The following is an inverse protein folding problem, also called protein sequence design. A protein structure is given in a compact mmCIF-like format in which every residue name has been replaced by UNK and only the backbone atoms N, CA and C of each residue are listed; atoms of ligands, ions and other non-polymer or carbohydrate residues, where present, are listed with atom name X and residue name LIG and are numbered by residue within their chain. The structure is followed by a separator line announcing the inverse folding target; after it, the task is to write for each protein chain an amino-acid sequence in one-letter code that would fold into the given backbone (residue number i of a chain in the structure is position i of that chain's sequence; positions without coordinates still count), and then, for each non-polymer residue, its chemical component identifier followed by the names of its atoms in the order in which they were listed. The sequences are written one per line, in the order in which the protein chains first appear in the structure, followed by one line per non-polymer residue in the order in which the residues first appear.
data_IF_731262101922
#
_entry.id   IF_731262101922
#
_cell.length_a   1.000
_cell.length_b   1.000
_cell.length_c   1.000
_cell.angle_alpha   90.00
_cell.angle_beta   90.00
_cell.angle_gamma   90.00
#
_symmetry.space_group_name_H-M   'P 1'
#
loop_
_entity.id
_entity.type
_entity.pdbx_description
1 polymer ?
#
# COMPACT_ATOMS: atom_id res chain seq x y z
N UNK A 1 -12.01 5.01 -25.71
CA UNK A 1 -12.07 4.18 -25.53
C UNK A 1 -12.08 3.74 -23.83
N UNK A 2 -12.95 3.12 -23.26
CA UNK A 2 -13.15 2.96 -21.50
C UNK A 2 -12.02 1.69 -21.83
N UNK A 3 -10.75 2.32 -20.77
CA UNK A 3 -9.61 1.18 -20.21
C UNK A 3 -10.82 -0.28 -19.53
N UNK A 4 -10.32 -1.40 -20.12
CA UNK A 4 -10.85 -2.60 -19.64
C UNK A 4 -10.99 -2.50 -18.10
N UNK A 5 -11.75 -2.83 -17.21
CA UNK A 5 -11.91 -2.45 -15.80
C UNK A 5 -11.23 -3.07 -14.61
N UNK A 6 -10.45 -3.87 -15.12
CA UNK A 6 -9.36 -4.67 -14.55
C UNK A 6 -7.95 -3.79 -15.29
N UNK A 7 -7.71 -2.86 -15.57
CA UNK A 7 -6.92 -2.09 -15.81
C UNK A 7 -6.68 -0.75 -15.00
N UNK A 8 -8.35 -0.40 -14.67
CA UNK A 8 -8.20 0.76 -13.85
C UNK A 8 -8.34 0.70 -12.51
N UNK A 9 -8.79 -0.66 -11.80
CA UNK A 9 -8.16 -1.12 -10.75
C UNK A 9 -6.73 -1.37 -10.63
N UNK A 10 -6.22 -1.54 -11.64
CA UNK A 10 -4.18 -1.77 -11.22
C UNK A 10 -3.58 -0.32 -11.09
N UNK A 11 -4.23 0.69 -12.19
CA UNK A 11 -3.80 1.96 -11.65
C UNK A 11 -4.25 2.28 -10.31
N UNK A 12 -5.33 2.19 -10.15
CA UNK A 12 -6.31 2.74 -8.76
C UNK A 12 -5.40 1.94 -7.73
N UNK A 13 -4.70 0.99 -7.41
CA UNK A 13 -3.45 0.05 -6.26
C UNK A 13 -2.36 0.65 -6.61
N UNK A 14 -1.84 0.79 -8.02
CA UNK A 14 -0.96 1.26 -7.97
C UNK A 14 -0.58 2.88 -7.63
N UNK A 15 -1.74 3.84 -7.30
CA UNK A 15 -1.55 4.95 -6.91
C UNK A 15 -2.02 4.43 -5.58
N UNK A 16 -2.51 4.13 -4.91
CA UNK A 16 -2.67 3.78 -3.54
C UNK A 16 -1.59 3.46 -2.96
N UNK A 17 -0.71 2.47 -3.37
CA UNK A 17 0.84 1.91 -3.24
C UNK A 17 1.62 2.67 -3.24
N UNK A 18 1.71 4.06 -4.19
CA UNK A 18 2.47 4.98 -4.04
C UNK A 18 2.22 5.85 -2.58
N UNK A 19 1.12 6.33 -2.37
CA UNK A 19 0.55 7.15 -1.07
C UNK A 19 1.28 6.04 -0.10
N UNK A 20 1.00 4.99 0.41
CA UNK A 20 1.62 4.38 1.23
C UNK A 20 2.78 4.20 1.37
N UNK A 21 3.80 4.23 0.19
CA UNK A 21 5.14 3.96 0.28
C UNK A 21 5.75 5.12 1.08
N UNK A 22 5.34 6.58 0.78
CA UNK A 22 5.48 7.87 1.19
C UNK A 22 5.22 8.06 2.58
N UNK A 23 3.89 6.73 3.55
CA UNK A 23 3.61 7.02 4.77
C UNK A 23 4.80 6.07 5.32
N UNK A 24 5.03 5.02 4.69
CA UNK A 24 5.71 3.89 5.01
C UNK A 24 7.20 4.53 5.42
N UNK A 25 7.73 4.97 4.46
CA UNK A 25 9.08 5.62 4.72
C UNK A 25 8.79 6.47 5.76
N UNK A 26 7.87 7.53 6.20
CA UNK A 26 7.69 8.24 6.85
C UNK A 26 7.68 7.58 8.09
N UNK A 27 7.46 6.35 8.70
CA UNK A 27 7.14 5.58 9.58
C UNK A 27 8.36 4.73 10.14
N UNK A 28 9.72 5.03 9.49
CA UNK A 28 11.18 4.48 9.60
C UNK A 28 11.07 3.04 8.70
N UNK A 29 10.10 2.93 8.09
CA UNK A 29 10.16 1.19 7.40
C UNK A 29 10.77 1.49 5.63
N UNK A 30 11.67 2.10 4.79
CA UNK A 30 11.90 2.45 3.90
C UNK A 30 12.42 0.87 3.05
N UNK A 31 12.64 -0.43 3.42
CA UNK A 31 12.61 -1.06 2.89
C UNK A 31 11.01 -1.75 2.55
N UNK A 32 10.32 -1.59 3.16
CA UNK A 32 8.72 -1.77 2.72
C UNK A 32 8.08 -0.75 1.53
N UNK A 33 8.64 0.70 2.31
CA UNK A 33 8.43 1.71 1.27
C UNK A 33 8.85 1.30 -0.37
N UNK A 34 9.79 1.17 -0.23
CA UNK A 34 10.81 0.48 -1.51
C UNK A 34 10.06 -0.70 -2.41
N UNK A 35 9.36 -1.57 -1.60
CA UNK A 35 8.84 -2.80 -1.88
C UNK A 35 7.76 -2.26 -2.61
N UNK A 36 6.66 -1.68 -2.37
CA UNK A 36 5.48 -0.41 -2.79
C UNK A 36 5.33 -0.03 -3.89
N UNK A 37 7.11 0.86 -3.97
CA UNK A 37 6.69 1.62 -5.22
C UNK A 37 7.15 0.86 -6.03
N UNK A 38 8.08 -0.24 -6.47
CA UNK A 38 8.07 -1.17 -7.12
C UNK A 38 7.36 -1.90 -7.22
N UNK A 39 5.80 -2.62 -6.25
CA UNK A 39 4.66 -3.29 -7.47
C UNK A 39 3.63 -1.99 -7.85
N UNK A 40 4.22 -0.54 -7.51
CA UNK A 40 3.27 0.36 -8.14
C UNK A 40 3.16 0.45 -9.19
N UNK A 41 5.06 0.68 -9.41
CA UNK A 41 5.49 0.50 -11.14
C UNK A 41 5.34 -0.64 -12.02
N UNK A 42 5.43 -1.80 -11.00
CA UNK A 42 4.63 -3.12 -12.16
C UNK A 42 3.95 -3.13 -12.72
N UNK A 43 2.82 -2.66 -11.71
CA UNK A 43 0.95 -2.32 -11.71
C UNK A 43 0.63 -1.71 -13.14
N UNK A 44 1.40 -0.24 -13.14
CA UNK A 44 1.65 0.62 -14.06
C UNK A 44 2.04 -0.47 -15.91
N UNK A 45 3.25 -0.87 -15.52
CA UNK A 45 3.59 -1.52 -16.57
C UNK A 45 2.86 -2.55 -17.37
N UNK A 46 1.56 -2.99 -16.71
CA UNK A 46 0.63 -4.14 -17.26
C UNK A 46 1.21 -5.31 -16.82
N UNK A 47 1.30 -5.48 -15.88
CA UNK A 47 1.30 -7.19 -15.57
C UNK A 47 0.96 -8.29 -15.74
N UNK A 48 1.33 -9.12 -16.20
CA UNK A 48 0.69 -10.52 -16.06
C UNK A 48 -0.21 -10.98 -15.66
N UNK A 49 -1.84 -11.47 -15.74
CA UNK A 49 -2.73 -12.38 -14.98
C UNK A 49 -1.81 -12.84 -13.37
N UNK A 50 -0.70 -13.39 -13.81
CA UNK A 50 -0.12 -14.10 -12.53
C UNK A 50 0.79 -13.20 -11.75
N UNK A 51 1.32 -12.24 -12.10
CA UNK A 51 2.63 -11.19 -11.74
C UNK A 51 0.97 -10.78 -11.10
N UNK A 52 0.16 -10.07 -11.79
CA UNK A 52 -0.69 -9.09 -10.91
C UNK A 52 -1.26 -9.60 -9.56
N UNK A 53 -1.57 -11.05 -9.49
CA UNK A 53 -1.79 -12.04 -8.85
C UNK A 53 -0.89 -11.77 -7.22
N UNK A 54 0.61 -12.44 -7.95
CA UNK A 54 1.35 -12.27 -7.08
C UNK A 54 1.78 -11.02 -6.17
N UNK A 55 1.66 -9.77 -7.08
CA UNK A 55 1.90 -8.18 -6.35
C UNK A 55 0.40 -7.89 -5.16
N UNK A 56 -0.54 -8.79 -6.03
CA UNK A 56 -1.74 -8.47 -4.44
C UNK A 56 -1.62 -9.56 -3.32
N UNK A 57 -0.89 -10.70 -3.56
CA UNK A 57 -1.12 -11.46 -2.59
C UNK A 57 0.07 -10.87 -1.55
N UNK A 58 1.31 -10.39 -1.93
CA UNK A 58 2.29 -10.29 -1.80
C UNK A 58 2.15 -8.93 -0.96
N UNK A 59 1.04 -7.77 -1.50
CA UNK A 59 0.70 -6.71 -0.69
C UNK A 59 -0.30 -7.03 0.28
N UNK A 60 -0.90 -7.89 0.63
CA UNK A 60 -1.56 -8.64 1.74
C UNK A 60 -0.86 -8.98 2.79
N UNK A 61 0.02 -9.95 2.38
CA UNK A 61 1.10 -10.68 3.21
C UNK A 61 2.27 -9.76 4.24
N UNK A 62 2.55 -8.59 3.14
CA UNK A 62 3.44 -7.51 4.23
C UNK A 62 2.68 -6.23 4.80
N UNK A 63 1.43 -5.97 4.41
CA UNK A 63 0.23 -5.60 5.68
C UNK A 63 0.12 -6.34 6.93
N UNK A 64 0.40 -7.97 6.74
CA UNK A 64 0.01 -8.85 7.87
C UNK A 64 1.47 -9.00 8.50
N UNK A 65 2.78 -8.70 7.92
CA UNK A 65 4.19 -9.40 8.25
C UNK A 65 4.56 -8.01 9.71
N UNK A 66 4.24 -6.85 9.98
CA UNK A 66 4.04 -6.01 10.61
C UNK A 66 3.79 -6.48 12.42
N UNK A 67 4.60 -7.32 13.03
CA UNK A 67 4.13 -7.57 14.72
C UNK A 67 3.79 -6.03 15.57
N UNK A 68 2.52 -5.92 15.93
CA UNK A 68 2.14 -4.81 16.57
C UNK A 68 0.87 -4.01 15.87
N UNK A 69 -0.28 -4.09 15.89
CA UNK A 69 -1.10 -3.44 15.46
C UNK A 69 -1.09 -2.28 14.99
N UNK A 70 -0.74 -1.62 13.89
CA UNK A 70 -0.90 -0.20 13.32
C UNK A 70 -1.74 0.70 14.13
N UNK A 71 -2.86 -0.17 15.23
CA UNK A 71 -3.11 1.45 15.88
C UNK A 71 -2.50 1.60 17.00
N UNK A 72 -1.22 0.46 16.96
CA UNK A 72 -0.44 0.82 18.62
C UNK A 72 0.63 1.49 18.24
N UNK A 73 1.53 1.74 17.24
CA UNK A 73 2.42 2.68 16.66
C UNK A 73 1.33 3.55 16.07
N UNK A 74 0.98 4.87 16.65
CA UNK A 74 0.79 6.20 16.29
C UNK A 74 2.27 6.66 15.51
N UNK A 75 1.97 7.46 14.40
CA UNK A 75 3.00 8.00 13.91
C UNK A 75 3.21 9.02 14.51
N UNK A 76 4.35 9.36 15.16
CA UNK A 76 5.10 10.34 15.98
C UNK A 76 5.45 11.27 14.69
N UNK A 77 5.57 12.01 15.28
CA UNK A 77 5.97 13.68 14.31
C UNK A 77 6.79 14.34 14.58
N UNK A 78 7.76 15.12 14.15
CA UNK A 78 9.36 15.65 14.55
C UNK A 78 9.56 16.16 15.83
N UNK A 79 8.45 15.96 17.00
CA UNK A 79 8.46 16.79 18.01
C UNK A 79 8.56 15.12 19.14
N UNK A 80 8.12 14.08 18.53
CA UNK A 80 8.11 12.90 18.76
C UNK A 80 6.84 12.47 19.95
N UNK A 81 5.41 13.07 19.61
CA UNK A 81 4.34 13.20 20.10
C UNK A 81 3.79 12.81 18.88
N UNK A 82 2.20 11.86 19.13
CA UNK A 82 1.43 10.80 18.46
C UNK A 82 0.47 11.93 17.14
N UNK A 83 1.00 12.04 16.13
CA UNK A 83 0.44 12.55 14.88
C UNK A 83 -0.26 11.93 14.20
N UNK A 84 -1.74 12.17 14.99
CA UNK A 84 -3.16 11.82 15.04
C UNK A 84 -3.79 11.68 13.63
N UNK A 85 -3.51 12.51 12.65
CA UNK A 85 -3.85 12.94 11.40
C UNK A 85 -3.31 12.11 10.37
N UNK A 86 -1.76 11.95 10.55
CA UNK A 86 -1.18 10.69 9.72
C UNK A 86 -1.40 9.54 9.90
N UNK A 87 -1.71 9.23 11.33
CA UNK A 87 -2.10 7.67 11.51
C UNK A 87 -3.74 7.56 11.22
N UNK A 88 -4.22 7.90 11.08
CA UNK A 88 -6.26 8.09 10.30
C UNK A 88 -5.69 8.10 8.77
N UNK A 89 -4.81 8.90 8.43
CA UNK A 89 -4.37 8.64 7.32
C UNK A 89 -3.86 7.25 6.92
N UNK A 90 -3.19 6.64 7.70
CA UNK A 90 -2.44 5.42 7.74
C UNK A 90 -3.08 4.22 7.22
N UNK A 91 -4.23 4.28 8.69
CA UNK A 91 -4.88 3.59 8.79
C UNK A 91 -5.96 3.13 7.75
N UNK A 92 -6.93 4.49 7.13
CA UNK A 92 -7.33 4.26 5.86
C UNK A 92 -6.86 3.95 4.88
N UNK A 93 -5.59 3.86 4.76
CA UNK A 93 -4.89 3.68 3.28
C UNK A 93 -4.75 2.20 3.27
N UNK A 94 -4.20 1.60 4.49
CA UNK A 94 -4.10 0.18 4.69
C UNK A 94 -5.90 -0.54 4.06
N UNK A 95 -6.68 -0.19 4.86
CA UNK A 95 -7.54 -0.45 4.31
C UNK A 95 -8.10 -0.98 3.44
N UNK A 96 -7.95 0.56 2.36
CA UNK A 96 -7.98 0.87 1.16
C UNK A 96 -7.09 0.27 -0.07
N UNK A 97 -5.88 -0.28 0.81
CA UNK A 97 -5.40 -1.43 -0.53
C UNK A 97 -5.50 -2.48 -0.06
N UNK A 98 -5.95 -3.02 1.00
CA UNK A 98 -6.03 -4.23 1.66
C UNK A 98 -7.69 -5.10 0.91
N UNK A 99 -8.68 -3.88 0.97
CA UNK A 99 -9.96 -4.23 0.01
C UNK A 99 -9.39 -4.12 -1.59
N UNK A 100 -8.92 -3.68 -2.21
CA UNK A 100 -8.54 -4.06 -3.43
C UNK A 100 -7.69 -5.01 -3.91
N UNK A 101 -6.43 -4.85 -3.20
CA UNK A 101 -5.94 -5.77 -3.45
C UNK A 101 -6.74 -7.45 -3.62
N UNK A 102 -7.20 -7.63 -2.55
CA UNK A 102 -8.11 -8.85 -2.13
C UNK A 102 -9.12 -8.77 -3.82
N UNK A 103 -9.39 -8.24 -4.20
CA UNK A 103 -10.48 -7.81 -5.79
C UNK A 103 -9.65 -8.06 -6.63
N UNK A 104 -8.12 -8.18 -6.70
CA UNK A 104 -6.98 -8.60 -7.96
C UNK A 104 -6.50 -10.10 -7.74
N UNK A 105 -6.44 -10.31 -6.62
CA UNK A 105 -6.50 -11.71 -6.39
C UNK A 105 -7.15 -12.73 -6.54
#
# INVERSE_FOLDING_TARGET
MAAPVSRRREIELAALLERFAVLVDGVGEPAFADLYRQHAASLRAEPSPDDRRAIAEDVVATLRVSPGSLADRYLVDDAGQPDRVRSAEYVELVDAVRKRAKHLA
#
